data_IF_074271397393
#
_entry.id   IF_074271397393
#
_cell.length_a   1.000
_cell.length_b   1.000
_cell.length_c   1.000
_cell.angle_alpha   90.00
_cell.angle_beta   90.00
_cell.angle_gamma   90.00
#
_symmetry.space_group_name_H-M   'P 1'
#
loop_
_entity.id
_entity.type
_entity.pdbx_description
1 polymer ?
#
# COMPACT_ATOMS: atom_id res chain seq x y z
N UNK A 1 -9.15 31.21 -49.20
CA UNK A 1 -10.64 30.21 -48.64
C UNK A 1 -9.85 29.73 -47.16
N UNK A 2 -9.76 29.98 -46.21
CA UNK A 2 -9.23 29.14 -44.92
C UNK A 2 -10.23 28.41 -44.77
N UNK A 3 -9.97 27.08 -44.10
CA UNK A 3 -11.19 26.11 -44.01
C UNK A 3 -10.70 26.69 -42.28
N UNK A 4 -12.42 27.11 -42.24
CA UNK A 4 -12.66 26.77 -40.50
C UNK A 4 -13.07 25.86 -40.31
N UNK A 5 -11.85 24.63 -39.79
CA UNK A 5 -12.66 23.47 -38.55
C UNK A 5 -14.17 23.63 -38.11
N UNK A 6 -14.67 22.93 -38.63
CA UNK A 6 -16.15 22.55 -37.51
C UNK A 6 -15.21 22.35 -36.14
N UNK A 7 -15.91 23.32 -35.28
CA UNK A 7 -15.60 23.45 -33.98
C UNK A 7 -16.82 22.86 -33.64
N UNK A 8 -16.38 21.10 -33.22
CA UNK A 8 -17.54 20.35 -32.49
C UNK A 8 -17.31 21.20 -31.13
N UNK A 9 -18.75 21.89 -30.98
CA UNK A 9 -19.26 22.68 -29.77
C UNK A 9 -19.25 21.36 -28.31
N UNK A 10 -19.42 20.29 -28.21
CA UNK A 10 -19.56 19.49 -27.23
C UNK A 10 -18.05 19.28 -27.23
N UNK A 11 -16.99 18.66 -27.53
CA UNK A 11 -15.66 18.68 -27.26
C UNK A 11 -15.07 19.44 -27.29
N UNK A 12 -15.29 20.81 -27.43
CA UNK A 12 -14.77 21.94 -27.00
C UNK A 12 -15.35 21.99 -25.67
N UNK A 13 -16.69 21.88 -25.32
CA UNK A 13 -17.57 22.37 -23.85
C UNK A 13 -16.54 21.03 -22.98
N UNK A 14 -16.61 19.80 -23.20
CA UNK A 14 -15.83 19.01 -22.39
C UNK A 14 -14.67 19.12 -22.22
N UNK A 15 -13.78 20.27 -23.08
CA UNK A 15 -12.11 20.46 -22.45
C UNK A 15 -12.50 21.49 -21.62
N UNK A 16 -13.39 22.50 -21.58
CA UNK A 16 -13.16 23.45 -20.74
C UNK A 16 -13.75 22.84 -19.38
N UNK A 17 -14.93 21.95 -19.38
CA UNK A 17 -15.01 21.28 -18.00
C UNK A 17 -14.55 20.88 -17.75
N UNK A 18 -13.61 20.02 -18.14
CA UNK A 18 -11.89 19.11 -17.86
C UNK A 18 -11.64 20.02 -16.70
N UNK A 19 -11.28 21.23 -17.56
CA UNK A 19 -10.10 22.02 -16.41
C UNK A 19 -11.47 22.72 -15.16
N UNK A 20 -12.29 22.87 -14.82
CA UNK A 20 -13.02 22.83 -14.37
C UNK A 20 -13.67 21.82 -12.76
N UNK A 21 -12.62 20.26 -13.09
CA UNK A 21 -13.11 19.66 -12.27
C UNK A 21 -11.95 19.85 -11.63
N UNK A 22 -10.93 20.64 -11.88
CA UNK A 22 -9.18 20.95 -11.21
C UNK A 22 -9.60 21.85 -9.99
N UNK A 23 -10.27 22.86 -10.33
CA UNK A 23 -10.75 23.85 -9.25
C UNK A 23 -12.00 23.65 -8.59
N UNK A 24 -12.42 22.37 -9.07
CA UNK A 24 -13.62 21.79 -8.18
C UNK A 24 -14.91 22.94 -8.58
N UNK A 25 -14.92 23.37 -9.44
CA UNK A 25 -16.05 24.32 -10.06
C UNK A 25 -16.88 23.60 -10.70
N UNK A 26 -16.87 22.57 -11.25
CA UNK A 26 -17.65 21.63 -12.29
C UNK A 26 -18.96 21.41 -11.90
N UNK A 27 -19.42 21.17 -10.40
CA UNK A 27 -20.74 20.98 -9.95
C UNK A 27 -21.60 22.25 -10.34
N UNK A 28 -20.99 23.39 -10.22
CA UNK A 28 -21.93 24.42 -10.11
C UNK A 28 -22.13 24.65 -12.00
N UNK A 29 -21.34 24.08 -12.82
CA UNK A 29 -21.13 24.43 -14.09
C UNK A 29 -22.45 23.31 -14.66
N UNK A 30 -22.95 22.20 -14.12
CA UNK A 30 -23.76 21.37 -14.66
C UNK A 30 -25.12 22.18 -14.85
N UNK A 31 -25.61 22.83 -14.14
CA UNK A 31 -26.56 23.50 -13.84
C UNK A 31 -27.04 24.35 -15.00
N UNK A 32 -25.66 24.54 -15.51
CA UNK A 32 -25.91 25.93 -16.73
C UNK A 32 -26.92 25.67 -17.89
N UNK A 33 -26.89 24.37 -18.25
CA UNK A 33 -27.67 23.62 -19.61
C UNK A 33 -27.89 22.25 -19.43
N UNK A 34 -28.43 21.46 -20.44
CA UNK A 34 -28.91 20.67 -20.36
C UNK A 34 -27.41 19.42 -21.04
N UNK A 35 -26.91 20.71 -22.02
CA UNK A 35 -25.53 19.88 -22.94
C UNK A 35 -24.53 19.64 -22.07
N UNK A 36 -24.19 20.77 -21.01
CA UNK A 36 -23.35 21.28 -20.16
C UNK A 36 -23.43 19.89 -19.17
N UNK A 37 -24.73 19.65 -18.42
CA UNK A 37 -25.24 18.43 -17.57
C UNK A 37 -24.50 16.93 -18.39
N UNK A 38 -24.71 17.08 -20.07
CA UNK A 38 -24.15 15.95 -20.95
C UNK A 38 -22.78 16.22 -21.16
N UNK A 39 -22.14 17.01 -20.90
CA UNK A 39 -20.96 16.35 -21.05
C UNK A 39 -20.05 16.44 -19.89
N UNK A 40 -20.50 17.33 -18.69
CA UNK A 40 -19.99 17.01 -17.60
C UNK A 40 -19.76 16.24 -16.67
N UNK A 41 -21.18 15.86 -16.44
CA UNK A 41 -21.89 14.70 -15.26
C UNK A 41 -20.69 13.04 -15.96
N UNK A 42 -20.11 12.62 -17.01
CA UNK A 42 -19.48 12.02 -17.42
C UNK A 42 -17.79 12.43 -16.91
N UNK A 43 -16.99 13.46 -16.81
CA UNK A 43 -16.29 13.11 -15.94
C UNK A 43 -16.44 13.77 -15.08
N UNK A 44 -17.45 14.00 -13.92
CA UNK A 44 -17.32 13.60 -12.33
C UNK A 44 -17.26 12.53 -12.32
N UNK A 45 -18.03 11.22 -12.98
CA UNK A 45 -17.82 10.61 -13.00
C UNK A 45 -16.63 9.12 -13.09
N UNK A 46 -15.75 9.62 -13.83
CA UNK A 46 -14.37 8.92 -14.13
C UNK A 46 -13.90 8.79 -13.19
N UNK A 47 -13.89 9.59 -11.60
CA UNK A 47 -13.07 9.30 -10.96
C UNK A 47 -13.68 9.87 -9.04
N UNK A 48 -13.75 8.40 -8.63
CA UNK A 48 -14.75 8.37 -7.70
C UNK A 48 -13.73 8.04 -6.67
N UNK A 49 -13.81 8.75 -4.96
CA UNK A 49 -13.36 8.26 -4.18
C UNK A 49 -14.73 8.97 -2.87
N UNK A 50 -14.44 7.61 -2.56
CA UNK A 50 -15.36 7.04 -1.30
C UNK A 50 -14.34 6.83 -0.15
N UNK A 51 -14.72 7.46 1.04
CA UNK A 51 -14.30 7.43 2.53
C UNK A 51 -15.00 7.45 3.45
N UNK A 52 -15.06 6.01 4.64
CA UNK A 52 -15.78 5.74 5.95
C UNK A 52 -15.57 6.68 6.74
N UNK A 53 -14.48 7.31 6.63
CA UNK A 53 -13.99 8.03 7.92
C UNK A 53 -14.11 9.85 7.86
N UNK A 54 -14.62 10.32 8.36
CA UNK A 54 -15.08 11.89 8.69
C UNK A 54 -16.44 12.29 7.83
N UNK A 55 -17.37 12.06 8.41
CA UNK A 55 -18.84 12.16 8.07
C UNK A 55 -19.32 11.79 6.57
N UNK A 56 -18.48 11.34 5.93
CA UNK A 56 -18.71 10.94 4.49
C UNK A 56 -19.04 9.70 4.36
N UNK A 57 -19.44 9.13 5.18
CA UNK A 57 -19.77 7.15 4.82
C UNK A 57 -21.34 7.75 3.96
N UNK A 58 -21.98 8.61 4.32
CA UNK A 58 -23.19 8.46 3.69
C UNK A 58 -23.32 8.42 2.10
N UNK A 59 -22.17 9.34 1.89
CA UNK A 59 -21.67 9.18 0.23
C UNK A 59 -21.09 7.59 -0.18
N UNK A 60 -20.75 7.00 0.23
CA UNK A 60 -19.99 5.31 0.28
C UNK A 60 -20.93 4.05 0.27
N UNK A 61 -22.27 4.65 1.67
CA UNK A 61 -23.43 3.94 1.33
C UNK A 61 -24.37 4.15 0.77
N UNK A 62 -24.75 5.39 -0.30
CA UNK A 62 -25.66 5.95 -1.15
C UNK A 62 -25.02 5.04 -2.91
N UNK A 63 -23.35 5.17 -2.78
CA UNK A 63 -23.06 4.33 -3.62
C UNK A 63 -22.89 2.78 -3.71
N UNK A 64 -23.03 2.38 -2.88
CA UNK A 64 -23.60 1.02 -2.69
C UNK A 64 -24.38 0.85 -2.99
N UNK A 65 -25.16 1.08 -2.39
CA UNK A 65 -26.98 1.15 -2.97
C UNK A 65 -27.56 1.19 -4.09
N UNK A 66 -26.90 2.63 -4.91
CA UNK A 66 -27.04 2.75 -6.60
C UNK A 66 -26.28 1.29 -7.51
N UNK A 67 -24.82 1.08 -7.06
CA UNK A 67 -24.54 -0.20 -7.64
C UNK A 67 -25.05 -1.32 -7.32
N UNK A 68 -25.83 -1.18 -6.54
CA UNK A 68 -26.40 -2.70 -6.07
C UNK A 68 -28.02 -2.79 -7.08
N UNK A 69 -28.20 -1.25 -7.80
CA UNK A 69 -29.34 -1.70 -8.29
C UNK A 69 -29.88 -2.87 -9.71
N UNK A 70 -30.66 -3.47 -10.43
CA UNK A 70 -30.88 -3.81 -11.60
C UNK A 70 -30.46 -3.17 -12.77
N UNK A 71 -30.96 -1.75 -12.36
CA UNK A 71 -30.61 -0.83 -13.45
C UNK A 71 -29.49 0.01 -12.50
N UNK A 72 -28.49 0.32 -13.09
CA UNK A 72 -26.96 0.74 -13.03
C UNK A 72 -27.34 2.21 -13.82
N UNK A 73 -26.51 3.27 -13.30
CA UNK A 73 -26.92 4.59 -13.81
C UNK A 73 -25.90 4.56 -15.12
N UNK A 74 -26.25 5.20 -15.93
CA UNK A 74 -25.51 5.45 -17.41
C UNK A 74 -23.91 5.70 -17.27
N UNK A 75 -23.88 6.67 -16.00
CA UNK A 75 -22.58 6.55 -16.05
C UNK A 75 -21.37 6.00 -15.16
N UNK A 76 -22.21 4.87 -14.69
CA UNK A 76 -20.94 4.10 -13.91
C UNK A 76 -19.94 3.48 -15.01
N UNK A 77 -19.94 2.99 -16.27
CA UNK A 77 -19.43 2.70 -16.97
C UNK A 77 -18.24 4.04 -17.85
N UNK A 78 -18.40 5.14 -17.30
CA UNK A 78 -17.18 6.07 -17.26
C UNK A 78 -16.42 5.67 -16.19
N UNK A 79 -16.60 5.04 -14.93
CA UNK A 79 -15.91 5.01 -13.75
C UNK A 79 -14.43 4.12 -14.46
N UNK A 80 -13.45 4.81 -14.40
CA UNK A 80 -11.75 4.24 -14.39
C UNK A 80 -11.27 4.21 -13.32
N UNK A 81 -11.55 5.17 -12.19
CA UNK A 81 -11.03 5.62 -10.92
C UNK A 81 -11.65 5.22 -9.43
N UNK A 82 -11.70 4.25 -9.04
CA UNK A 82 -12.40 4.12 -7.79
C UNK A 82 -11.41 3.81 -6.82
N UNK A 83 -11.60 4.75 -5.79
CA UNK A 83 -11.29 4.17 -4.32
C UNK A 83 -12.26 4.35 -3.24
N UNK A 84 -12.02 3.08 -2.28
CA UNK A 84 -13.34 2.84 -1.28
C UNK A 84 -12.28 2.70 -0.15
N UNK A 85 -12.06 3.77 0.53
CA UNK A 85 -11.10 3.43 1.96
C UNK A 85 -12.04 3.34 3.70
N UNK A 86 -11.00 2.91 4.36
CA UNK A 86 -11.50 2.56 5.41
C UNK A 86 -12.68 2.02 5.82
N UNK A 87 -13.13 1.30 4.40
CA UNK A 87 -14.57 0.32 4.72
C UNK A 87 -14.82 -0.95 4.83
N UNK A 88 -14.61 -1.30 6.68
CA UNK A 88 -14.51 -2.30 6.73
C UNK A 88 -15.83 -3.43 6.77
N UNK A 89 -16.56 -3.56 5.59
CA UNK A 89 -17.30 -4.08 5.30
C UNK A 89 -17.52 -4.51 3.88
N UNK A 90 -16.35 -4.28 3.32
CA UNK A 90 -16.43 -4.37 1.83
C UNK A 90 -16.49 -5.53 1.15
N UNK A 91 -17.65 -6.21 1.62
CA UNK A 91 -17.68 -7.86 0.89
C UNK A 91 -17.36 -8.45 -0.27
N UNK A 92 -17.22 -9.24 -0.79
CA UNK A 92 -17.14 -9.90 -2.75
C UNK A 92 -18.50 -9.18 -2.48
N UNK A 93 -19.83 -9.44 -2.01
CA UNK A 93 -21.14 -9.28 -2.37
C UNK A 93 -20.93 -7.71 -3.25
N UNK A 94 -20.54 -7.07 -1.78
CA UNK A 94 -20.40 -5.78 -2.58
C UNK A 94 -19.47 -5.71 -3.69
N UNK A 95 -18.17 -6.05 -3.39
CA UNK A 95 -17.11 -5.80 -4.64
C UNK A 95 -17.91 -6.23 -6.20
N UNK A 96 -18.64 -7.72 -6.26
CA UNK A 96 -19.45 -7.81 -7.10
C UNK A 96 -20.11 -6.80 -7.60
N UNK A 97 -20.78 -6.23 -7.11
CA UNK A 97 -22.03 -5.19 -7.61
C UNK A 97 -21.37 -4.05 -8.07
N UNK A 98 -20.03 -3.64 -7.89
CA UNK A 98 -19.12 -2.60 -7.84
C UNK A 98 -18.30 -2.74 -9.55
N UNK A 99 -18.19 -4.32 -9.76
CA UNK A 99 -17.58 -4.57 -11.12
C UNK A 99 -18.29 -4.89 -12.28
N UNK A 100 -19.42 -5.58 -11.78
CA UNK A 100 -20.84 -5.70 -12.68
C UNK A 100 -20.95 -4.06 -12.87
N UNK A 101 -21.09 -3.12 -12.40
CA UNK A 101 -21.42 -1.47 -12.43
C UNK A 101 -20.31 -1.04 -13.25
N UNK A 102 -19.22 -1.03 -12.77
CA UNK A 102 -18.12 -0.08 -13.34
C UNK A 102 -16.86 -1.21 -14.18
N UNK A 103 -17.13 -1.32 -15.43
CA UNK A 103 -16.55 -2.38 -15.92
C UNK A 103 -15.16 -1.97 -16.93
N UNK A 104 -14.98 -0.73 -16.72
CA UNK A 104 -13.48 0.00 -16.85
C UNK A 104 -12.60 0.74 -16.10
N UNK A 105 -12.62 0.02 -14.63
CA UNK A 105 -11.45 0.31 -13.57
C UNK A 105 -10.17 0.23 -14.72
N UNK A 106 -9.56 1.19 -14.72
CA UNK A 106 -7.91 0.47 -14.62
C UNK A 106 -7.21 1.50 -13.29
N UNK A 107 -7.95 2.34 -12.12
CA UNK A 107 -7.31 2.32 -10.78
C UNK A 107 -8.27 1.97 -10.02
N UNK A 108 -7.70 0.89 -8.98
CA UNK A 108 -9.03 0.48 -8.00
C UNK A 108 -8.10 0.70 -7.07
N UNK A 109 -8.36 0.91 -5.63
CA UNK A 109 -7.70 1.03 -4.28
C UNK A 109 -8.73 0.80 -3.46
N UNK A 110 -8.45 0.17 -2.49
CA UNK A 110 -9.35 -0.35 -1.00
C UNK A 110 -8.32 -0.32 0.16
N UNK A 111 -7.20 0.80 0.03
CA UNK A 111 -6.91 0.99 1.15
C UNK A 111 -7.37 1.30 2.54
N UNK A 112 -7.47 0.30 3.17
CA UNK A 112 -7.81 0.18 4.66
C UNK A 112 -9.02 -0.59 4.65
N UNK A 113 -9.19 -0.85 3.60
CA UNK A 113 -10.80 -1.36 3.82
C UNK A 113 -10.82 -3.17 3.69
N UNK A 114 -11.67 -3.46 4.39
CA UNK A 114 -11.60 -5.44 4.33
C UNK A 114 -13.08 -6.18 4.64
N UNK A 115 -12.83 -7.18 4.65
CA UNK A 115 -13.92 -8.13 4.42
C UNK A 115 -14.24 -9.02 3.00
N UNK A 116 -13.18 -8.64 2.49
CA UNK A 116 -13.23 -9.05 0.75
C UNK A 116 -12.11 -10.41 0.86
N UNK A 117 -12.32 -11.61 -0.12
CA UNK A 117 -11.33 -12.56 -0.20
C UNK A 117 -10.81 -12.22 -1.63
N UNK A 118 -9.99 -13.32 -1.57
CA UNK A 118 -9.65 -14.00 -3.01
C UNK A 118 -10.98 -14.01 -4.10
N UNK A 119 -11.57 -14.49 -3.99
CA UNK A 119 -12.84 -14.79 -4.80
C UNK A 119 -12.65 -13.56 -5.44
N UNK A 120 -12.73 -11.99 -4.44
CA UNK A 120 -13.29 -10.78 -5.23
C UNK A 120 -12.06 -10.44 -5.93
N UNK A 121 -10.58 -10.90 -5.39
CA UNK A 121 -9.07 -10.65 -6.59
C UNK A 121 -9.67 -11.42 -7.81
N UNK A 122 -10.08 -12.66 -7.74
CA UNK A 122 -10.49 -13.09 -9.28
C UNK A 122 -11.34 -12.76 -10.09
N UNK A 123 -12.74 -12.05 -9.84
CA UNK A 123 -13.50 -11.12 -10.28
C UNK A 123 -12.71 -9.80 -10.63
N UNK A 124 -12.24 -9.19 -10.08
CA UNK A 124 -11.18 -7.82 -10.54
C UNK A 124 -10.42 -8.37 -11.11
N UNK A 125 -9.65 -9.51 -11.03
CA UNK A 125 -8.67 -9.82 -12.36
C UNK A 125 -9.67 -10.15 -13.55
N UNK A 126 -10.55 -10.86 -13.86
CA UNK A 126 -11.02 -11.34 -14.76
C UNK A 126 -11.77 -10.29 -15.61
N UNK A 127 -12.08 -9.19 -14.53
CA UNK A 127 -12.88 -8.38 -15.72
C UNK A 127 -12.33 -6.15 -15.44
N UNK A 128 -11.01 -6.43 -15.20
CA UNK A 128 -10.08 -5.61 -15.19
C UNK A 128 -8.71 -5.98 -15.81
N UNK A 129 -8.69 -6.42 -17.10
CA UNK A 129 -7.27 -6.79 -17.45
C UNK A 129 -6.45 -5.58 -17.99
N UNK A 130 -7.13 -4.52 -18.08
CA UNK A 130 -6.77 -3.36 -18.12
C UNK A 130 -6.06 -2.43 -17.25
N UNK A 131 -6.40 -2.92 -15.58
CA UNK A 131 -5.85 -2.14 -14.31
C UNK A 131 -4.60 -2.67 -14.10
N UNK A 132 -4.09 -1.06 -13.58
CA UNK A 132 -2.92 -0.13 -13.79
C UNK A 132 -2.69 0.30 -12.20
N UNK A 133 -3.15 0.64 -11.76
CA UNK A 133 -3.44 0.60 -10.11
C UNK A 133 -4.40 -0.13 -9.59
N UNK A 134 -3.43 -0.93 -8.43
CA UNK A 134 -4.05 -1.89 -7.15
C UNK A 134 -3.36 -1.43 -5.92
N UNK A 135 -4.46 -0.84 -5.25
CA UNK A 135 -4.05 -0.80 -3.53
C UNK A 135 -4.94 -1.43 -2.62
N UNK A 136 -4.22 -2.91 -2.32
CA UNK A 136 -4.90 -3.19 -1.26
C UNK A 136 -4.24 -3.46 0.32
N UNK A 137 -3.90 -2.02 0.42
CA UNK A 137 -3.27 -1.83 1.77
C UNK A 137 -4.36 -2.25 2.92
N UNK A 138 -3.86 -2.73 3.97
CA UNK A 138 -4.68 -3.29 5.12
C UNK A 138 -4.41 -2.38 6.72
N UNK A 139 -5.40 -2.08 7.34
CA UNK A 139 -5.24 -1.28 8.45
C UNK A 139 -4.50 -2.31 9.36
N UNK A 140 -3.30 -2.45 10.08
CA UNK A 140 -2.66 -3.19 11.10
C UNK A 140 -3.56 -3.61 12.50
N UNK A 141 -4.75 -2.81 12.08
CA UNK A 141 -6.03 -2.73 14.13
C UNK A 141 -6.47 -4.18 13.06
N UNK A 142 -6.72 -4.45 12.07
CA UNK A 142 -7.38 -6.01 11.53
C UNK A 142 -6.85 -7.13 10.88
N UNK A 143 -6.21 -7.77 11.30
CA UNK A 143 -5.65 -9.20 10.91
C UNK A 143 -6.34 -10.06 10.27
N UNK A 144 -6.39 -9.42 8.87
CA UNK A 144 -7.40 -10.16 7.93
C UNK A 144 -6.91 -11.88 7.04
N UNK A 145 -7.12 -12.82 6.91
CA UNK A 145 -6.39 -13.87 6.14
C UNK A 145 -7.06 -13.97 5.22
N UNK A 146 -8.07 -13.26 4.64
CA UNK A 146 -9.10 -13.42 3.32
C UNK A 146 -8.38 -13.61 2.05
N UNK A 147 -6.96 -12.47 2.23
CA UNK A 147 -6.71 -12.29 0.67
C UNK A 147 -4.89 -13.11 0.93
N UNK A 148 -4.36 -13.98 0.44
CA UNK A 148 -3.42 -14.63 0.47
C UNK A 148 -3.18 -14.45 -1.01
N UNK A 149 -2.16 -15.90 -1.24
CA UNK A 149 -1.03 -16.09 -2.29
C UNK A 149 -2.20 -16.33 -3.52
N UNK A 150 -3.34 -16.91 -3.30
CA UNK A 150 -3.93 -17.61 -4.37
C UNK A 150 -4.18 -16.07 -5.04
N UNK A 151 -5.16 -15.00 -4.09
CA UNK A 151 -5.62 -14.24 -4.28
C UNK A 151 -4.95 -13.18 -5.22
N UNK A 152 -3.51 -13.23 -5.30
CA UNK A 152 -2.19 -12.61 -6.00
C UNK A 152 -2.14 -13.06 -7.24
N UNK A 153 -2.25 -14.63 -6.96
CA UNK A 153 -1.58 -15.27 -8.27
C UNK A 153 -3.06 -15.17 -9.07
N UNK A 154 -4.19 -14.50 -8.81
CA UNK A 154 -5.30 -14.03 -10.02
C UNK A 154 -4.85 -13.00 -10.62
N UNK A 155 -4.52 -12.30 -10.25
CA UNK A 155 -4.37 -10.97 -10.41
C UNK A 155 -2.61 -11.01 -11.37
N UNK A 156 -1.58 -11.91 -10.76
CA UNK A 156 -0.66 -12.16 -12.14
C UNK A 156 -0.97 -12.79 -13.20
N UNK A 157 -2.25 -13.67 -12.90
CA UNK A 157 -2.57 -14.11 -14.59
C UNK A 157 -3.31 -13.14 -15.62
N UNK A 158 -3.52 -11.82 -14.93
CA UNK A 158 -4.83 -11.35 -16.09
C UNK A 158 -4.14 -9.63 -16.12
N UNK A 159 -3.59 -9.24 -15.03
CA UNK A 159 -3.28 -7.69 -14.77
C UNK A 159 -2.25 -7.08 -14.87
N UNK A 160 -1.33 -7.73 -16.27
CA UNK A 160 -0.13 -7.21 -16.56
C UNK A 160 0.55 -5.83 -16.98
N UNK A 161 -0.32 -5.27 -16.98
CA UNK A 161 -0.41 -3.26 -17.23
C UNK A 161 -0.04 -2.60 -16.21
N UNK A 162 -0.03 -3.55 -14.89
CA UNK A 162 -0.15 -3.14 -13.36
C UNK A 162 1.20 -1.53 -13.39
N UNK A 163 0.85 -0.54 -13.34
CA UNK A 163 1.80 0.50 -13.66
C UNK A 163 1.83 1.09 -11.54
N UNK A 164 1.45 0.65 -10.55
CA UNK A 164 1.71 0.83 -9.28
C UNK A 164 0.80 -0.45 -8.42
N UNK A 165 1.10 -0.67 -7.80
CA UNK A 165 0.50 -1.78 -6.82
C UNK A 165 1.54 -1.42 -5.15
N UNK A 166 0.44 -1.72 -4.22
CA UNK A 166 0.26 -1.47 -2.67
C UNK A 166 -0.18 -2.91 -2.47
N UNK A 167 0.62 -3.36 -1.34
CA UNK A 167 0.21 -4.90 -0.86
C UNK A 167 0.58 -4.80 0.59
N UNK A 168 1.03 -3.68 1.46
CA UNK A 168 1.72 -3.68 2.61
C UNK A 168 0.49 -4.56 3.58
N UNK A 169 1.90 -4.72 4.85
CA UNK A 169 1.13 -5.94 5.89
C UNK A 169 0.52 -6.51 5.62
N UNK A 170 0.32 -7.83 3.90
CA UNK A 170 -0.16 -8.72 3.75
C UNK A 170 0.87 -10.10 4.20
N UNK A 171 1.08 -10.15 5.35
CA UNK A 171 1.73 -11.22 5.94
C UNK A 171 1.47 -12.64 5.52
N UNK A 172 0.27 -12.59 4.58
CA UNK A 172 -0.04 -14.20 4.55
C UNK A 172 0.47 -14.13 2.84
N UNK A 173 0.91 -13.03 2.26
CA UNK A 173 1.24 -13.05 0.93
C UNK A 173 3.16 -13.77 1.10
N UNK A 174 3.10 -14.97 -0.11
CA UNK A 174 4.51 -14.92 0.39
C UNK A 174 5.53 -14.24 -0.94
N UNK A 175 7.07 -14.53 -0.37
CA UNK A 175 8.25 -13.73 -1.39
C UNK A 175 7.63 -14.49 -2.58
N UNK A 176 7.38 -15.88 -3.08
CA UNK A 176 6.64 -16.61 -4.37
C UNK A 176 6.14 -15.63 -5.20
N UNK A 177 4.84 -15.18 -4.59
CA UNK A 177 3.98 -14.60 -5.25
C UNK A 177 4.47 -13.15 -5.37
N UNK A 178 4.81 -12.97 -4.75
CA UNK A 178 5.45 -11.47 -4.86
C UNK A 178 6.15 -11.45 -5.75
N UNK A 179 7.45 -12.16 -6.16
CA UNK A 179 8.46 -12.45 -7.56
C UNK A 179 7.08 -12.60 -8.55
N UNK A 180 6.12 -13.34 -8.31
CA UNK A 180 5.24 -13.63 -9.32
C UNK A 180 4.78 -12.69 -9.91
N UNK A 181 4.23 -11.71 -9.32
CA UNK A 181 3.90 -10.21 -9.90
C UNK A 181 4.62 -9.30 -10.02
N UNK A 182 5.78 -9.14 -9.67
CA UNK A 182 6.81 -8.34 -10.48
C UNK A 182 7.12 -8.83 -11.51
N UNK A 183 7.47 -10.05 -11.92
CA UNK A 183 7.85 -10.88 -13.29
C UNK A 183 6.55 -10.54 -14.25
N UNK A 184 5.75 -10.59 -14.03
CA UNK A 184 4.12 -10.48 -14.71
C UNK A 184 3.56 -9.17 -14.85
N UNK A 185 4.47 -8.22 -14.33
CA UNK A 185 4.16 -6.43 -14.21
C UNK A 185 5.39 -5.93 -14.61
N UNK A 186 5.68 -5.85 -16.09
CA UNK A 186 7.40 -4.85 -16.10
C UNK A 186 6.82 -3.60 -16.35
N UNK A 187 5.89 -3.16 -16.26
CA UNK A 187 5.09 -1.94 -16.27
C UNK A 187 5.53 -1.14 -14.48
N UNK A 188 5.42 -1.91 -13.94
CA UNK A 188 5.29 -1.26 -12.84
C UNK A 188 7.04 0.15 -12.32
N UNK A 189 6.11 0.55 -11.98
CA UNK A 189 6.95 2.19 -11.55
C UNK A 189 6.99 2.64 -10.12
N UNK A 190 5.39 2.25 -9.29
CA UNK A 190 5.68 1.94 -7.96
C UNK A 190 5.47 1.12 -6.78
N UNK A 191 6.17 0.46 -5.96
CA UNK A 191 6.04 -0.89 -5.53
C UNK A 191 5.82 -0.60 -4.12
N UNK A 192 4.92 -0.70 -3.13
CA UNK A 192 4.70 -0.83 -2.05
C UNK A 192 4.56 -2.43 -1.17
N UNK A 193 5.93 -2.87 -0.57
CA UNK A 193 6.09 -3.99 0.18
C UNK A 193 6.10 -3.94 1.65
N UNK A 194 5.91 -2.71 2.21
CA UNK A 194 6.06 -2.22 3.43
C UNK A 194 5.81 -3.75 4.17
N UNK A 195 6.33 -4.31 5.67
CA UNK A 195 6.07 -5.33 6.16
C UNK A 195 5.65 -6.38 5.58
N UNK A 196 6.19 -6.91 4.33
CA UNK A 196 6.20 -8.17 3.53
C UNK A 196 7.40 -8.57 3.70
N UNK A 197 7.37 -10.24 3.87
CA UNK A 197 8.36 -11.20 4.30
C UNK A 197 9.39 -11.24 3.28
N UNK A 198 9.86 -10.44 2.80
CA UNK A 198 10.97 -10.72 1.54
C UNK A 198 12.32 -11.03 2.18
N UNK A 199 13.10 -10.96 0.85
CA UNK A 199 14.46 -11.33 0.94
C UNK A 199 15.61 -10.22 0.03
N UNK A 200 16.70 -10.52 0.23
CA UNK A 200 17.14 -10.49 -1.41
C UNK A 200 17.02 -10.40 -2.55
N UNK A 201 16.26 -11.64 -2.48
CA UNK A 201 15.25 -12.27 -3.97
C UNK A 201 14.30 -11.86 -4.33
N UNK A 202 13.42 -11.20 -3.78
CA UNK A 202 12.64 -10.12 -4.15
C UNK A 202 13.39 -9.00 -4.66
N UNK A 203 14.20 -8.34 -4.07
CA UNK A 203 15.11 -7.16 -4.76
C UNK A 203 15.44 -7.30 -6.21
N UNK A 204 16.45 -8.76 -6.21
CA UNK A 204 16.62 -9.24 -7.50
C UNK A 204 16.01 -9.31 -8.45
N UNK A 205 14.97 -10.02 -8.17
CA UNK A 205 13.40 -9.87 -9.39
C UNK A 205 13.03 -8.51 -9.17
N UNK A 206 13.54 -7.62 -8.69
CA UNK A 206 12.67 -6.03 -8.96
C UNK A 206 14.14 -5.25 -10.04
N UNK A 207 15.07 -5.28 -10.02
CA UNK A 207 16.08 -5.54 -10.56
C UNK A 207 15.82 -6.11 -12.04
N UNK A 208 15.49 -7.24 -12.03
CA UNK A 208 15.30 -8.05 -13.30
C UNK A 208 14.15 -7.47 -14.37
N UNK A 209 13.31 -7.42 -13.88
CA UNK A 209 12.00 -7.51 -14.24
C UNK A 209 11.84 -5.80 -14.19
N UNK A 210 11.37 -5.36 -14.07
CA UNK A 210 10.73 -3.57 -13.14
C UNK A 210 12.10 -2.84 -13.82
N UNK A 211 12.46 -2.67 -14.74
CA UNK A 211 13.49 -1.44 -15.27
C UNK A 211 13.23 -0.31 -14.84
N UNK A 212 11.59 0.28 -15.34
CA UNK A 212 10.94 1.20 -14.46
C UNK A 212 10.36 1.40 -13.66
N UNK A 213 11.04 1.25 -12.56
CA UNK A 213 10.81 1.56 -11.24
C UNK A 213 11.05 2.51 -11.01
N UNK A 214 10.38 3.31 -10.31
CA UNK A 214 10.69 4.81 -10.06
C UNK A 214 10.49 4.55 -8.18
N UNK A 215 9.53 4.17 -7.65
CA UNK A 215 9.71 3.93 -6.50
C UNK A 215 9.43 2.96 -5.33
N UNK A 216 10.17 2.82 -4.53
CA UNK A 216 9.75 1.00 -3.55
C UNK A 216 10.01 1.34 -2.54
N UNK A 217 8.97 0.94 -1.44
CA UNK A 217 8.85 1.12 -0.45
C UNK A 217 9.05 -0.10 0.61
N UNK A 218 9.93 -0.03 1.66
CA UNK A 218 10.43 -1.25 2.41
C UNK A 218 10.34 -1.43 3.73
N UNK A 219 9.13 -0.42 4.23
CA UNK A 219 9.36 -0.48 5.73
C UNK A 219 8.89 -1.49 6.04
N UNK A 220 10.07 -1.96 7.52
CA UNK A 220 9.88 -2.89 8.25
C UNK A 220 10.20 -4.42 7.32
N UNK A 221 10.95 -4.46 6.25
CA UNK A 221 11.40 -5.49 5.64
C UNK A 221 12.84 -5.47 5.71
N UNK A 222 13.39 -6.38 6.74
CA UNK A 222 14.33 -6.44 7.82
C UNK A 222 15.28 -7.62 7.07
N UNK A 223 14.79 -8.21 6.52
CA UNK A 223 16.12 -9.47 5.41
C UNK A 223 16.74 -8.84 4.35
N UNK A 224 17.18 -7.85 4.10
CA UNK A 224 17.48 -7.21 2.76
C UNK A 224 18.58 -6.50 2.95
N UNK A 225 19.69 -7.06 2.22
CA UNK A 225 21.28 -6.57 2.42
C UNK A 225 21.32 -5.49 1.34
N UNK A 226 22.29 -4.33 1.86
CA UNK A 226 22.69 -3.14 0.86
C UNK A 226 22.92 -3.74 -0.09
N UNK A 227 23.90 -4.72 -0.26
CA UNK A 227 24.24 -5.35 -1.97
C UNK A 227 23.24 -5.76 -2.63
N UNK A 228 22.26 -6.25 -2.22
CA UNK A 228 20.80 -6.51 -2.92
C UNK A 228 20.07 -5.12 -3.35
N UNK A 229 20.30 -3.85 -2.44
CA UNK A 229 19.45 -2.66 -3.03
C UNK A 229 20.53 -2.22 -3.78
N UNK A 230 21.55 -2.22 -3.92
CA UNK A 230 22.76 -1.72 -4.74
C UNK A 230 22.44 -2.53 -6.42
N UNK A 231 21.70 -3.18 -6.13
CA UNK A 231 21.72 -4.09 -7.63
C UNK A 231 19.93 -3.21 -8.26
N UNK A 232 19.34 -2.74 -7.72
CA UNK A 232 18.28 -1.84 -8.04
C UNK A 232 19.12 -0.92 -9.36
N UNK A 233 17.90 -0.38 -10.12
CA UNK A 233 17.96 0.84 -10.86
C UNK A 233 18.88 2.08 -10.05
N UNK A 234 19.41 2.78 -10.88
CA UNK A 234 20.08 4.27 -10.05
C UNK A 234 18.54 4.55 -9.83
N UNK A 235 17.78 5.16 -10.64
CA UNK A 235 16.92 5.97 -10.61
C UNK A 235 15.59 5.90 -9.98
N UNK A 236 15.68 4.17 -9.18
CA UNK A 236 14.70 4.15 -8.02
C UNK A 236 14.30 4.77 -6.99
N UNK A 237 13.79 5.48 -6.06
CA UNK A 237 13.57 5.92 -4.90
C UNK A 237 13.49 4.82 -3.68
N UNK A 238 13.91 4.77 -3.20
CA UNK A 238 14.46 3.57 -2.16
C UNK A 238 14.00 4.48 -1.13
N UNK A 239 12.35 4.24 -0.58
CA UNK A 239 12.29 4.52 0.50
C UNK A 239 12.05 3.64 1.51
N UNK A 240 12.05 4.06 3.49
CA UNK A 240 12.12 3.26 4.15
C UNK A 240 13.23 1.98 4.58
N UNK A 241 14.40 2.05 3.74
CA UNK A 241 15.17 0.80 3.90
C UNK A 241 16.17 1.24 4.79
N UNK A 242 16.39 0.11 5.40
CA UNK A 242 17.63 -0.09 6.76
C UNK A 242 18.52 -0.82 6.68
N UNK A 243 19.50 -0.89 6.39
CA UNK A 243 20.83 -1.69 6.67
C UNK A 243 20.63 -2.52 8.10
N UNK A 244 20.99 -3.77 7.50
CA UNK A 244 20.62 -4.82 8.65
C UNK A 244 22.12 -4.62 9.50
N UNK A 245 23.23 -4.49 8.77
CA UNK A 245 24.68 -3.81 9.17
C UNK A 245 24.34 -2.80 10.38
N UNK A 246 23.84 -1.73 10.09
CA UNK A 246 23.60 -0.87 10.94
C UNK A 246 22.79 -1.06 12.13
N UNK A 247 21.13 -1.35 11.99
CA UNK A 247 20.54 -2.05 13.17
C UNK A 247 21.28 -2.84 14.10
N UNK A 248 22.34 -3.79 13.81
CA UNK A 248 23.15 -4.64 14.98
C UNK A 248 24.47 -3.75 15.25
N UNK A 249 24.76 -2.77 14.63
CA UNK A 249 25.81 -2.06 14.96
C UNK A 249 25.49 -0.54 16.51
N UNK A 250 24.10 -0.07 15.75
CA UNK A 250 23.00 0.40 16.83
C UNK A 250 22.63 -0.72 17.74
N UNK A 251 22.56 -1.68 17.60
CA UNK A 251 22.58 -3.08 19.06
C UNK A 251 23.82 -2.98 19.73
N UNK A 252 24.83 -3.21 18.96
CA UNK A 252 26.43 -3.22 20.08
C UNK A 252 26.82 -2.45 20.36
N UNK A 253 26.44 -0.81 19.90
CA UNK A 253 26.81 0.36 20.58
C UNK A 253 26.05 0.26 22.02
N UNK A 254 24.53 0.03 22.00
CA UNK A 254 23.66 0.23 23.53
C UNK A 254 24.16 -1.20 23.81
N UNK A 255 24.29 -2.17 23.89
CA UNK A 255 25.67 -3.52 24.48
C UNK A 255 26.27 -2.83 25.53
N UNK A 256 27.30 -2.35 24.54
CA UNK A 256 29.11 -1.62 24.98
C UNK A 256 28.68 -0.54 26.26
N UNK A 257 27.62 0.29 25.85
CA UNK A 257 27.18 1.65 26.54
C UNK A 257 26.97 0.79 28.29
N UNK A 258 25.58 -0.33 28.10
CA UNK A 258 25.25 -0.75 29.02
C UNK A 258 26.36 -1.60 30.23
N UNK A 259 26.99 -2.82 29.20
CA UNK A 259 28.54 -3.12 29.75
C UNK A 259 29.51 -2.64 30.38
N UNK A 260 29.70 -0.83 30.14
CA UNK A 260 30.81 -0.19 30.81
C UNK A 260 30.23 0.43 32.21
N UNK A 261 29.02 0.06 33.09
CA UNK A 261 28.24 0.50 33.74
C UNK A 261 28.22 -0.20 35.23
N UNK A 262 29.51 -0.28 36.22
CA UNK A 262 29.29 -1.06 37.42
C UNK A 262 28.16 -1.16 38.17
N UNK A 263 27.17 -0.80 38.20
CA UNK A 263 26.34 -0.23 39.02
C UNK A 263 24.59 0.39 38.19
N UNK A 264 23.91 -0.73 38.26
CA UNK A 264 22.70 -1.75 37.11
C UNK A 264 21.48 -0.27 38.06
N UNK A 265 22.21 0.84 38.26
CA UNK A 265 21.40 2.06 38.25
C UNK A 265 20.41 2.95 37.54
N UNK A 266 19.46 2.05 36.95
CA UNK A 266 18.53 3.40 35.71
C UNK A 266 18.74 2.70 34.52
N UNK A 267 19.03 1.53 34.13
CA UNK A 267 19.06 1.50 32.80
C UNK A 267 18.03 2.27 31.66
N UNK A 268 16.45 1.79 31.99
CA UNK A 268 15.17 2.33 32.01
C UNK A 268 15.35 3.52 31.75
N UNK A 269 15.56 4.68 32.32
CA UNK A 269 15.73 6.12 32.18
C UNK A 269 16.71 6.54 31.35
N UNK A 270 17.70 6.01 31.41
CA UNK A 270 18.61 6.24 30.28
C UNK A 270 18.50 5.78 28.71
N UNK A 271 17.61 4.82 28.61
CA UNK A 271 17.03 4.69 27.49
C UNK A 271 16.00 4.98 27.03
N UNK A 272 15.34 5.72 27.61
CA UNK A 272 13.93 6.70 27.53
C UNK A 272 14.58 8.46 26.76
N UNK A 273 16.12 8.34 27.20
CA UNK A 273 16.75 9.43 26.81
C UNK A 273 17.73 9.53 25.28
N UNK A 274 18.09 8.00 25.34
CA UNK A 274 17.99 7.61 23.60
C UNK A 274 17.24 7.66 22.84
N UNK A 275 16.04 6.82 23.28
CA UNK A 275 14.81 6.73 22.32
C UNK A 275 13.95 8.07 22.02
N UNK A 276 14.58 9.03 22.57
CA UNK A 276 14.07 10.56 21.98
C UNK A 276 14.65 10.80 20.91
N UNK A 277 15.41 10.16 20.31
CA UNK A 277 16.06 11.15 18.55
C UNK A 277 14.66 10.06 17.90
N UNK A 278 14.36 11.02 16.80
CA UNK A 278 13.33 11.41 15.92
C UNK A 278 13.01 10.08 14.47
N UNK A 279 13.12 8.97 15.06
CA UNK A 279 13.01 7.76 13.91
C UNK A 279 13.00 6.30 14.26
N UNK A 280 12.95 6.41 15.83
CA UNK A 280 13.08 4.28 15.51
C UNK A 280 11.37 3.72 15.89
N UNK A 281 11.25 3.03 15.27
CA UNK A 281 9.73 2.33 15.22
C UNK A 281 10.59 1.09 16.09
N UNK A 282 11.93 1.25 16.88
CA UNK A 282 12.55 0.44 17.60
C UNK A 282 12.10 0.26 19.30
N UNK A 283 11.08 -0.87 19.54
CA UNK A 283 10.69 -0.83 20.89
C UNK A 283 11.24 -1.67 21.99
N UNK A 284 12.06 -0.98 23.13
CA UNK A 284 12.79 -1.86 23.98
C UNK A 284 12.19 -2.21 25.40
N UNK A 285 11.92 -3.49 25.56
CA UNK A 285 11.31 -3.87 26.87
C UNK A 285 12.34 -4.49 27.48
N UNK A 286 12.92 -3.97 28.35
CA UNK A 286 12.82 -4.27 29.96
C UNK A 286 12.41 -5.25 30.78
N UNK A 287 12.56 -6.48 31.00
CA UNK A 287 11.82 -7.14 31.64
C UNK A 287 13.04 -7.47 33.09
N UNK A 288 12.68 -6.64 34.25
CA UNK A 288 13.60 -6.91 35.23
C UNK A 288 12.60 -8.24 36.16
N UNK A 289 13.30 -9.40 35.83
CA UNK A 289 12.73 -10.66 36.57
C UNK A 289 13.95 -10.34 37.94
N UNK A 290 13.33 -11.18 39.07
CA UNK A 290 14.59 -11.30 40.25
C UNK A 290 15.53 -12.01 39.82
N UNK A 291 15.61 -12.84 39.06
CA UNK A 291 16.91 -13.75 38.52
C UNK A 291 17.33 -13.56 37.20
N UNK A 292 16.72 -12.31 36.36
CA UNK A 292 17.32 -12.50 35.33
C UNK A 292 16.85 -11.30 34.59
N UNK A 293 18.13 -10.05 34.49
CA UNK A 293 17.61 -9.35 33.11
C UNK A 293 17.52 -9.42 31.62
N UNK A 294 16.44 -9.10 31.42
CA UNK A 294 16.57 -9.34 29.67
C UNK A 294 16.00 -8.08 28.84
N UNK A 295 16.89 -8.12 28.03
CA UNK A 295 16.14 -7.17 26.94
C UNK A 295 15.75 -7.94 25.96
N UNK A 296 14.33 -7.05 26.13
CA UNK A 296 13.35 -7.57 24.80
C UNK A 296 13.60 -6.13 23.85
N UNK A 297 14.24 -6.53 22.36
CA UNK A 297 14.09 -5.69 21.53
C UNK A 297 13.25 -5.94 20.02
N UNK A 298 12.09 -5.43 20.08
CA UNK A 298 10.79 -5.64 19.43
C UNK A 298 10.53 -4.32 18.05
N UNK A 299 11.51 -5.08 17.07
CA UNK A 299 11.01 -4.62 15.57
C UNK A 299 10.38 -5.26 14.89
N UNK A 300 8.96 -5.92 14.99
CA UNK A 300 8.05 -5.70 14.33
C UNK A 300 8.66 -5.84 12.66
N UNK A 301 8.52 -7.44 12.06
CA UNK A 301 8.32 -8.67 12.39
C UNK A 301 9.01 -9.94 13.34
N UNK A 302 10.40 -8.87 13.41
CA UNK A 302 11.31 -9.99 14.39
C UNK A 302 11.26 -9.73 15.97
N UNK A 303 11.13 -10.36 16.87
CA UNK A 303 11.96 -9.96 18.21
C UNK A 303 12.89 -10.71 18.13
N UNK A 304 13.93 -9.28 18.77
CA UNK A 304 15.33 -10.01 19.23
C UNK A 304 15.24 -10.01 20.63
N UNK A 305 15.24 -10.82 21.38
CA UNK A 305 15.52 -11.10 23.13
C UNK A 305 17.15 -11.76 23.22
N UNK A 306 17.41 -10.73 24.22
CA UNK A 306 19.18 -10.71 24.47
C UNK A 306 19.11 -11.12 26.45
N UNK A 307 19.32 -11.95 26.72
CA UNK A 307 19.89 -12.53 27.97
C UNK A 307 20.91 -11.73 28.37
N UNK A 308 20.94 -10.72 29.23
CA UNK A 308 22.40 -9.77 29.65
C UNK A 308 23.25 -10.92 30.62
N UNK A 309 22.67 -12.12 31.12
CA UNK A 309 23.50 -12.79 32.29
C UNK A 309 24.20 -13.97 31.32
N UNK A 310 23.64 -14.22 30.22
CA UNK A 310 24.91 -15.67 29.85
C UNK A 310 25.99 -14.67 29.43
N UNK A 311 25.89 -13.60 28.56
CA UNK A 311 26.98 -13.47 27.51
C UNK A 311 28.08 -12.43 28.65
N UNK A 312 27.74 -11.90 29.83
CA UNK A 312 28.46 -11.85 30.97
C UNK A 312 29.32 -12.81 31.61
N UNK A 313 28.86 -14.27 31.45
CA UNK A 313 29.48 -15.18 32.04
C UNK A 313 30.39 -15.90 31.42
N UNK A 314 31.44 -15.38 30.70
CA UNK A 314 32.51 -16.03 30.52
C UNK A 314 33.56 -15.28 30.55
N UNK A 315 34.43 -15.82 31.88
CA UNK A 315 35.66 -15.56 32.62
C UNK A 315 36.02 -17.12 32.10
N UNK A 316 37.42 -16.47 31.33
CA UNK A 316 38.70 -17.67 31.14
C UNK A 316 39.17 -16.97 32.06
N UNK A 317 39.54 -18.01 32.87
CA UNK A 317 40.90 -18.11 33.80
C UNK A 317 40.77 -17.48 35.47
#
# INVERSE_FOLDING_TARGET
>A
MAHLGVINLPELLERILYFLVVDKTLYPALFVSRLWYRCGAPILWKRIELKWKNKCHSRLKKFIKLVRRKQTPVYCSNVTHLEVSYYHSLSDKKIISIVHSCPNITHLSFINSIAFSNRALELIASSYPNLKYLNLCDDRSFRTREVDDEGLWRIVKSCHKLEYLNIDYRTEITELSICGIIRSCPKLQHLDLSYCKITDVTIEEIARSCLKLKYLNLRGCVNISKKAIDQLNPNTHVENYRDPIDIRAEMERVIELISRQPRVVNIRSRLHQILRQPNSNIFMTVDSGADHSTIDIRQAPRNYSIVLFDDLASPER
#
